data_IF_613276359027
#
_entry.id   IF_613276359027
#
_cell.length_a   1.000
_cell.length_b   1.000
_cell.length_c   1.000
_cell.angle_alpha   90.00
_cell.angle_beta   90.00
_cell.angle_gamma   90.00
#
_symmetry.space_group_name_H-M   'P 1'
#
loop_
_entity.id
_entity.type
_entity.pdbx_description
1 polymer ?
#
# COMPACT_ATOMS: atom_id res chain seq x y z
N UNK A 1 22.11 35.38 1.18
CA UNK A 1 23.02 35.36 -0.25
C UNK A 1 22.48 34.53 -1.05
N UNK A 2 21.87 35.77 -2.34
CA UNK A 2 21.55 35.08 -3.44
C UNK A 2 22.78 33.83 -4.42
N UNK A 3 22.36 32.91 -5.12
CA UNK A 3 22.81 32.70 -5.98
C UNK A 3 21.52 31.65 -7.14
N UNK A 4 20.87 32.65 -7.99
CA UNK A 4 21.34 32.98 -9.73
C UNK A 4 21.59 31.95 -10.50
N UNK A 5 20.44 31.58 -11.16
CA UNK A 5 21.01 30.60 -12.24
C UNK A 5 22.01 30.96 -13.27
N UNK A 6 22.11 30.52 -14.16
CA UNK A 6 23.10 30.52 -15.41
C UNK A 6 22.58 29.31 -16.39
N UNK A 7 21.84 29.70 -17.47
CA UNK A 7 21.83 28.49 -18.47
C UNK A 7 23.20 28.46 -18.91
N UNK A 8 23.55 27.13 -20.18
CA UNK A 8 23.65 27.41 -21.58
C UNK A 8 23.64 26.05 -21.63
N UNK A 9 23.67 26.24 -23.09
CA UNK A 9 22.90 25.57 -24.15
C UNK A 9 23.70 24.71 -25.39
N UNK A 10 22.96 24.23 -25.90
CA UNK A 10 24.04 23.11 -26.97
C UNK A 10 24.00 21.52 -26.48
N UNK A 11 22.60 20.95 -27.02
CA UNK A 11 22.49 20.63 -28.92
C UNK A 11 22.62 18.83 -28.59
N UNK A 12 21.89 18.40 -28.50
CA UNK A 12 21.79 16.56 -29.03
C UNK A 12 20.48 16.27 -29.35
N UNK A 13 20.07 16.44 -30.29
CA UNK A 13 18.44 16.21 -31.49
C UNK A 13 18.24 14.55 -31.41
N UNK A 14 17.13 14.26 -30.42
CA UNK A 14 16.48 13.11 -31.24
C UNK A 14 15.13 13.48 -30.56
N UNK A 15 14.36 14.37 -30.71
CA UNK A 15 12.60 14.55 -30.19
C UNK A 15 11.77 15.35 -31.23
N UNK A 16 11.11 14.56 -32.34
CA UNK A 16 10.15 14.96 -33.67
C UNK A 16 9.33 14.38 -33.16
N UNK A 17 8.26 14.18 -32.58
CA UNK A 17 7.12 13.25 -33.10
C UNK A 17 6.49 13.05 -32.44
N UNK A 18 5.43 12.75 -31.08
CA UNK A 18 4.23 12.26 -30.81
C UNK A 18 3.44 13.48 -30.69
N UNK A 19 2.32 13.11 -31.81
CA UNK A 19 1.15 14.00 -31.44
C UNK A 19 0.28 13.59 -30.07
N UNK A 20 -0.27 14.66 -29.45
CA UNK A 20 -1.16 14.90 -28.38
C UNK A 20 -2.93 14.48 -29.28
N UNK A 21 -2.93 13.11 -29.57
CA UNK A 21 -4.54 13.25 -30.04
C UNK A 21 -4.57 11.33 -29.69
N UNK A 22 -5.21 11.42 -28.34
CA UNK A 22 -6.12 10.75 -27.29
C UNK A 22 -6.68 8.91 -28.26
N UNK A 23 -6.71 8.98 -29.79
CA UNK A 23 -6.93 7.78 -30.06
C UNK A 23 -5.70 6.73 -30.63
N UNK A 24 -6.17 5.45 -29.20
CA UNK A 24 -5.86 3.87 -29.33
C UNK A 24 -4.55 3.73 -29.69
N UNK A 25 -3.60 3.48 -28.39
CA UNK A 25 -2.51 2.68 -28.45
C UNK A 25 -2.65 1.35 -28.30
N UNK A 26 -4.04 0.50 -28.58
CA UNK A 26 -3.66 -0.78 -28.70
C UNK A 26 -3.81 -1.55 -29.99
N UNK A 27 -4.45 -0.63 -30.83
CA UNK A 27 -4.40 -1.11 -32.42
C UNK A 27 -2.67 -1.40 -32.69
N UNK A 28 -2.01 -0.68 -32.38
CA UNK A 28 -1.09 -0.38 -32.46
C UNK A 28 0.08 -1.86 -32.27
N UNK A 29 -0.35 -2.12 -31.31
CA UNK A 29 -0.21 -3.50 -30.87
C UNK A 29 -0.41 -4.90 -31.68
N UNK A 30 -1.59 -4.66 -32.38
CA UNK A 30 -1.85 -5.63 -33.18
C UNK A 30 -1.12 -5.73 -34.57
N UNK A 31 -0.74 -4.73 -35.06
CA UNK A 31 0.00 -4.37 -36.04
C UNK A 31 1.83 -5.02 -36.17
N UNK A 32 2.44 -5.77 -35.19
CA UNK A 32 3.56 -5.98 -34.64
C UNK A 32 3.94 -7.12 -35.33
N UNK A 33 4.99 -7.42 -36.40
CA UNK A 33 5.44 -8.63 -36.86
C UNK A 33 5.94 -9.55 -35.79
N UNK A 34 5.41 -10.51 -36.13
CA UNK A 34 5.38 -12.03 -34.96
C UNK A 34 6.66 -12.12 -34.36
N UNK A 35 7.87 -11.94 -35.18
CA UNK A 35 8.69 -12.22 -35.34
C UNK A 35 10.13 -12.06 -33.87
N UNK A 36 9.48 -11.08 -33.03
CA UNK A 36 10.32 -10.86 -31.82
C UNK A 36 9.86 -10.37 -30.46
N UNK A 37 9.55 -11.31 -30.06
CA UNK A 37 9.23 -11.50 -28.49
C UNK A 37 9.28 -10.15 -27.28
N UNK A 38 10.99 -10.26 -27.53
CA UNK A 38 11.46 -9.04 -26.42
C UNK A 38 11.52 -7.67 -27.09
N UNK A 39 11.35 -7.56 -28.41
CA UNK A 39 10.84 -6.20 -28.60
C UNK A 39 9.78 -5.77 -28.61
N UNK A 40 8.80 -6.63 -28.74
CA UNK A 40 7.04 -6.37 -28.49
C UNK A 40 7.06 -6.25 -27.37
N UNK A 41 7.46 -7.08 -26.39
CA UNK A 41 7.39 -6.64 -24.54
C UNK A 41 8.07 -5.13 -24.52
N UNK A 42 9.47 -5.26 -24.74
CA UNK A 42 9.91 -3.60 -25.01
C UNK A 42 8.90 -2.38 -25.00
N UNK A 43 8.25 -2.41 -26.58
CA UNK A 43 7.22 -1.39 -27.00
C UNK A 43 6.00 -1.28 -26.35
N UNK A 44 5.33 -2.58 -25.81
CA UNK A 44 4.29 -3.03 -24.87
C UNK A 44 4.47 -1.88 -23.65
N UNK A 45 6.08 -2.35 -22.77
CA UNK A 45 6.06 -1.53 -21.80
C UNK A 45 5.96 -0.01 -22.38
N UNK A 46 6.97 0.23 -22.98
CA UNK A 46 7.45 2.23 -23.25
C UNK A 46 5.43 2.24 -23.51
N UNK A 47 4.78 1.45 -24.23
CA UNK A 47 3.09 2.21 -24.05
C UNK A 47 2.46 1.99 -22.58
N UNK A 48 2.55 1.07 -22.10
CA UNK A 48 1.96 0.79 -20.27
C UNK A 48 2.52 1.68 -19.55
N UNK A 49 3.71 1.82 -19.32
CA UNK A 49 4.66 2.48 -18.16
C UNK A 49 4.85 3.82 -18.72
N UNK A 50 3.70 4.37 -19.27
CA UNK A 50 3.79 5.90 -19.84
C UNK A 50 3.78 6.77 -18.60
N UNK A 51 2.75 6.46 -17.65
CA UNK A 51 2.73 7.13 -16.33
C UNK A 51 3.72 6.94 -15.17
N UNK A 52 3.99 7.92 -14.27
CA UNK A 52 4.66 8.08 -13.25
C UNK A 52 4.06 6.72 -12.42
N UNK A 53 2.42 6.55 -12.06
CA UNK A 53 2.71 5.80 -11.52
C UNK A 53 2.81 3.95 -11.81
N UNK A 54 2.26 3.83 -13.07
CA UNK A 54 2.66 2.63 -13.25
C UNK A 54 4.27 1.99 -13.23
N UNK A 55 5.14 3.23 -13.60
CA UNK A 55 6.66 2.94 -14.08
C UNK A 55 7.13 2.42 -12.35
N UNK A 56 6.10 3.06 -11.66
CA UNK A 56 6.74 3.05 -9.46
C UNK A 56 6.04 1.12 -9.42
N UNK A 57 5.34 0.77 -10.10
CA UNK A 57 4.80 -0.49 -9.51
C UNK A 57 5.48 -1.12 -10.48
N UNK A 58 6.22 -1.40 -11.90
CA UNK A 58 6.86 -1.97 -12.34
C UNK A 58 8.44 -2.13 -11.76
N UNK A 59 9.14 -1.10 -11.03
CA UNK A 59 9.99 -0.86 -10.10
C UNK A 59 9.90 -1.59 -8.96
N UNK A 60 8.77 -1.98 -8.41
CA UNK A 60 8.84 -2.72 -6.80
C UNK A 60 9.64 -3.56 -6.52
N UNK A 61 10.34 -4.65 -7.17
CA UNK A 61 10.97 -5.89 -6.78
C UNK A 61 12.51 -4.87 -6.19
N UNK A 62 13.04 -4.57 -7.43
CA UNK A 62 14.11 -3.10 -7.24
C UNK A 62 13.81 -2.37 -6.34
N UNK A 63 13.06 -1.64 -5.87
CA UNK A 63 12.94 -1.01 -4.94
C UNK A 63 12.46 -1.89 -3.41
N UNK A 64 11.91 -3.22 -3.56
CA UNK A 64 12.19 -3.72 -1.79
C UNK A 64 13.80 -4.82 -2.04
N UNK A 65 14.53 -4.38 -2.45
CA UNK A 65 16.01 -5.24 -2.17
C UNK A 65 16.57 -3.98 -2.12
N UNK A 66 16.58 -2.64 -2.43
CA UNK A 66 17.14 -1.88 -1.44
C UNK A 66 16.50 -1.87 -0.13
N UNK A 67 15.24 -1.65 0.36
CA UNK A 67 14.36 -1.50 1.48
C UNK A 67 14.97 -2.94 2.25
N UNK A 68 15.25 -4.37 1.54
CA UNK A 68 15.59 -5.31 2.57
C UNK A 68 16.83 -5.09 3.30
N UNK A 69 17.94 -4.41 2.25
CA UNK A 69 19.34 -4.12 2.22
C UNK A 69 19.34 -3.26 3.60
N UNK A 70 18.61 -2.32 3.58
CA UNK A 70 18.65 -1.17 4.83
C UNK A 70 18.14 -1.30 5.90
N UNK A 71 17.51 -2.86 5.60
CA UNK A 71 16.95 -3.09 7.16
C UNK A 71 17.41 -4.47 7.39
N UNK A 72 18.67 -4.78 7.28
CA UNK A 72 19.36 -5.95 7.85
C UNK A 72 19.54 -6.57 9.01
N UNK A 73 20.37 -7.42 9.74
CA UNK A 73 19.92 -7.59 10.64
C UNK A 73 20.99 -6.96 11.71
N UNK A 74 22.12 -6.66 11.69
CA UNK A 74 22.58 -5.76 12.19
C UNK A 74 22.33 -4.35 13.10
N UNK A 75 21.31 -3.66 11.47
CA UNK A 75 20.88 -2.43 12.18
C UNK A 75 19.51 -2.53 12.85
N UNK A 76 18.70 -3.78 12.56
CA UNK A 76 17.74 -4.27 13.56
C UNK A 76 18.06 -4.30 15.21
N UNK A 77 19.22 -5.23 15.91
CA UNK A 77 19.51 -4.91 16.62
C UNK A 77 20.11 -3.87 17.42
N UNK A 78 20.71 -2.82 16.72
CA UNK A 78 21.32 -1.33 17.34
C UNK A 78 19.62 -0.59 17.60
N UNK A 79 18.58 -0.93 16.62
CA UNK A 79 17.28 -0.01 16.34
C UNK A 79 16.30 -0.62 17.47
N UNK A 80 16.06 -1.53 17.75
CA UNK A 80 15.27 -2.08 18.89
C UNK A 80 16.12 -2.81 20.73
N UNK A 81 16.26 -2.59 21.59
CA UNK A 81 17.19 -2.97 22.31
C UNK A 81 16.07 -4.34 22.99
N UNK A 82 17.37 -5.59 23.59
CA UNK A 82 16.69 -6.33 24.15
C UNK A 82 15.56 -5.88 25.14
N UNK A 83 16.09 -5.38 26.09
CA UNK A 83 14.62 -4.92 27.02
C UNK A 83 13.70 -4.67 26.55
N UNK A 84 13.40 -3.50 26.03
CA UNK A 84 11.93 -3.00 25.10
C UNK A 84 11.59 -4.36 24.56
N UNK A 85 11.95 -5.20 23.96
CA UNK A 85 11.19 -6.23 23.65
C UNK A 85 11.07 -7.02 24.54
N UNK A 86 11.65 -7.24 25.24
CA UNK A 86 11.39 -8.15 26.79
C UNK A 86 10.26 -8.14 27.71
N UNK A 87 10.12 -6.20 27.69
CA UNK A 87 9.19 -5.41 28.56
C UNK A 87 7.83 -5.81 27.84
N UNK A 88 7.75 -5.72 26.50
CA UNK A 88 6.38 -5.63 25.94
C UNK A 88 5.16 -6.78 25.91
N UNK A 89 4.66 -6.31 26.04
CA UNK A 89 3.22 -7.37 26.27
C UNK A 89 2.06 -7.18 25.18
N UNK A 90 1.96 -6.12 24.50
CA UNK A 90 1.30 -5.67 23.81
C UNK A 90 2.06 -5.05 22.52
N UNK A 91 2.06 -5.17 21.21
CA UNK A 91 1.89 -3.87 20.44
C UNK A 91 0.62 -3.11 19.95
N UNK A 92 1.29 -1.71 19.99
CA UNK A 92 -0.20 -0.63 19.62
C UNK A 92 0.66 0.04 18.07
N UNK A 93 -0.02 -0.17 17.27
CA UNK A 93 0.24 0.44 15.68
C UNK A 93 -0.36 1.60 15.35
N UNK A 94 0.49 2.53 14.68
CA UNK A 94 -0.39 3.36 13.80
C UNK A 94 0.33 4.82 13.40
N UNK A 95 -0.80 5.01 12.41
CA UNK A 95 -0.29 5.57 11.10
C UNK A 95 -1.64 6.48 10.09
N UNK A 96 -1.45 7.02 9.46
CA UNK A 96 -2.26 7.73 8.58
C UNK A 96 -1.87 7.02 7.28
N UNK A 97 -2.88 6.66 6.43
CA UNK A 97 -3.67 6.24 5.31
C UNK A 97 -3.10 4.97 4.93
N UNK A 98 -1.99 5.06 3.91
CA UNK A 98 -0.78 4.06 3.68
C UNK A 98 -0.31 3.16 5.08
N UNK A 99 0.03 4.36 5.58
CA UNK A 99 0.91 3.47 6.81
C UNK A 99 -0.71 2.94 7.96
N UNK A 100 -1.44 3.23 8.39
CA UNK A 100 -2.36 2.33 8.44
C UNK A 100 -2.76 1.20 8.42
N UNK A 101 -2.71 1.22 6.70
CA UNK A 101 -3.38 -0.03 6.43
C UNK A 101 -1.61 -0.94 5.87
N UNK A 102 -1.02 -0.34 5.91
CA UNK A 102 0.50 -1.59 6.55
C UNK A 102 0.25 -1.91 7.82
N UNK A 103 0.13 -1.52 8.77
CA UNK A 103 -0.43 -1.60 9.94
C UNK A 103 -1.22 -2.82 10.06
N UNK A 104 -2.38 -3.05 9.41
CA UNK A 104 -3.76 -4.01 9.34
C UNK A 104 -3.11 -5.05 8.80
N UNK A 105 -2.38 -4.67 7.70
CA UNK A 105 -1.95 -5.74 6.57
C UNK A 105 -0.68 -6.45 7.61
N UNK A 106 -0.10 -5.96 8.12
CA UNK A 106 0.82 -7.13 9.30
C UNK A 106 0.56 -7.61 10.39
N UNK A 107 -0.52 -7.62 10.62
CA UNK A 107 -1.14 -7.79 12.47
C UNK A 107 -0.90 -9.12 12.50
N UNK A 108 -2.01 -10.05 11.40
CA UNK A 108 -2.24 -11.40 11.95
C UNK A 108 -0.68 -12.24 11.59
N UNK A 109 0.44 -11.17 10.74
CA UNK A 109 1.37 -11.94 10.65
C UNK A 109 2.30 -12.11 12.07
N UNK A 110 1.97 -10.90 12.74
CA UNK A 110 3.10 -10.47 14.07
C UNK A 110 2.08 -10.81 14.69
N UNK A 111 0.92 -11.17 15.01
CA UNK A 111 0.55 -12.22 15.95
C UNK A 111 1.01 -13.40 16.14
N UNK A 112 0.59 -14.20 14.80
CA UNK A 112 1.54 -15.09 15.01
C UNK A 112 2.44 -15.51 15.31
N UNK A 113 3.74 -14.64 14.41
CA UNK A 113 5.06 -14.83 15.39
C UNK A 113 5.28 -14.72 16.57
N UNK A 114 4.37 -13.29 17.26
CA UNK A 114 5.39 -13.00 18.79
C UNK A 114 3.95 -14.00 19.82
N UNK A 115 2.93 -14.60 19.67
CA UNK A 115 2.04 -15.10 20.51
C UNK A 115 1.65 -13.77 21.00
N UNK A 116 1.73 -12.66 20.79
CA UNK A 116 0.89 -11.75 22.13
C UNK A 116 -0.27 -10.56 20.52
N UNK A 117 -0.79 -9.82 21.81
CA UNK A 117 -1.75 -8.69 20.83
C UNK A 117 -1.07 -7.64 20.02
N UNK A 118 -1.58 -7.02 19.22
CA UNK A 118 -1.19 -6.56 18.26
C UNK A 118 -2.64 -5.69 17.78
N UNK A 119 -2.53 -4.70 18.49
CA UNK A 119 -3.47 -3.37 18.02
C UNK A 119 -3.12 -2.49 16.86
N UNK A 120 -4.37 -2.69 15.89
CA UNK A 120 -3.57 -1.01 14.81
C UNK A 120 -4.89 -0.44 15.28
N UNK A 121 -4.58 1.12 15.31
CA UNK A 121 -5.71 1.97 15.51
C UNK A 121 -5.50 3.59 14.46
N UNK A 122 -6.66 3.50 14.11
CA UNK A 122 -6.45 5.13 13.63
C UNK A 122 -5.83 6.23 14.31
N UNK A 123 -4.70 7.39 13.46
CA UNK A 123 -4.05 7.81 14.33
C UNK A 123 -4.75 9.08 15.30
N UNK A 124 -6.09 9.25 15.26
CA UNK A 124 -6.80 9.94 16.07
C UNK A 124 -7.50 9.35 17.03
N UNK A 125 -7.99 7.85 16.57
CA UNK A 125 -7.89 7.16 17.81
C UNK A 125 -7.36 6.53 18.99
N UNK A 126 -5.78 6.66 18.38
CA UNK A 126 -4.79 6.49 19.36
C UNK A 126 -4.82 7.94 20.15
N UNK A 127 -4.76 8.65 19.45
CA UNK A 127 -3.94 10.44 20.01
C UNK A 127 -4.86 10.87 20.86
N UNK A 128 -6.34 10.86 20.50
CA UNK A 128 -7.60 11.47 21.70
C UNK A 128 -8.37 10.44 22.18
N UNK A 129 -8.93 9.26 21.54
CA UNK A 129 -9.64 8.37 22.21
C UNK A 129 -8.98 6.96 23.07
N UNK A 130 -7.96 6.72 22.97
CA UNK A 130 -7.30 5.23 23.64
C UNK A 130 -7.12 5.77 25.32
N UNK A 131 -7.72 5.49 25.82
CA UNK A 131 -7.50 5.27 27.20
C UNK A 131 -5.77 5.14 27.65
N UNK A 132 -5.18 6.41 28.28
CA UNK A 132 -3.82 6.96 28.92
C UNK A 132 -3.41 5.43 29.79
N UNK A 133 -4.33 4.57 30.10
CA UNK A 133 -4.01 3.48 31.15
C UNK A 133 -3.82 2.26 30.20
N UNK A 134 -3.78 2.05 28.66
CA UNK A 134 -3.10 1.21 27.63
C UNK A 134 -2.02 1.84 27.53
N UNK A 135 -1.35 2.94 28.05
CA UNK A 135 -0.06 3.48 27.63
C UNK A 135 0.80 3.58 28.52
N UNK A 136 0.63 3.50 29.63
CA UNK A 136 1.32 2.96 30.91
C UNK A 136 2.36 2.50 30.97
N UNK A 137 3.79 2.91 32.04
CA UNK A 137 4.58 1.95 31.81
C UNK A 137 4.06 1.24 33.36
N UNK A 138 4.61 0.14 32.95
CA UNK A 138 4.02 -1.42 34.03
C UNK A 138 3.95 -2.59 33.57
N UNK A 139 3.19 -3.76 34.43
CA UNK A 139 2.71 -4.93 33.72
C UNK A 139 2.01 -4.90 32.68
N UNK A 140 1.90 -4.92 31.46
CA UNK A 140 0.72 -5.03 30.14
C UNK A 140 2.05 -3.78 29.35
N UNK A 141 2.92 -2.99 29.67
CA UNK A 141 3.81 -2.11 28.64
C UNK A 141 3.37 -2.74 26.94
N UNK A 142 3.13 -1.03 26.52
CA UNK A 142 2.81 -1.73 24.83
C UNK A 142 4.62 -1.18 24.41
N UNK A 143 4.28 -1.47 23.47
CA UNK A 143 5.39 -1.22 22.25
C UNK A 143 4.49 -0.35 21.57
N UNK A 144 4.71 0.86 20.90
CA UNK A 144 4.10 1.40 20.37
C UNK A 144 4.53 2.05 19.32
N UNK A 145 4.69 1.57 18.10
CA UNK A 145 4.88 1.47 16.66
C UNK A 145 4.27 2.77 15.88
N UNK A 146 4.79 4.27 15.46
CA UNK A 146 4.21 5.19 14.57
C UNK A 146 5.08 4.70 13.64
N UNK A 147 3.47 4.69 12.56
CA UNK A 147 4.41 4.93 11.14
C UNK A 147 4.13 5.84 10.42
N UNK A 148 5.19 6.83 9.86
CA UNK A 148 4.86 7.91 8.92
C UNK A 148 6.28 8.10 7.99
N UNK A 149 6.21 7.60 6.94
CA UNK A 149 7.39 7.73 6.06
C UNK A 149 7.81 9.08 5.97
N UNK A 150 7.30 10.25 5.73
CA UNK A 150 7.53 11.55 5.83
C UNK A 150 7.55 11.86 7.37
N UNK A 151 7.30 11.29 8.57
CA UNK A 151 7.54 11.82 9.90
C UNK A 151 7.43 13.18 10.52
N UNK A 152 6.25 14.18 9.06
CA UNK A 152 6.10 15.42 9.51
C UNK A 152 4.10 15.48 9.88
N UNK A 153 3.86 14.48 9.59
CA UNK A 153 2.25 13.97 10.15
C UNK A 153 1.66 14.66 11.81
N UNK A 154 1.42 15.58 11.18
CA UNK A 154 1.04 16.31 12.93
C UNK A 154 0.38 15.17 14.19
N UNK A 155 -0.79 14.18 13.41
CA UNK A 155 -1.75 13.09 14.61
C UNK A 155 -0.82 12.55 14.73
N UNK A 156 0.63 12.24 13.96
CA UNK A 156 1.29 10.93 14.54
C UNK A 156 2.43 11.47 15.32
N UNK A 157 2.58 12.72 15.27
CA UNK A 157 3.86 12.91 16.50
C UNK A 157 3.11 13.60 17.39
N UNK A 158 1.80 14.01 17.04
CA UNK A 158 0.75 14.21 18.53
C UNK A 158 0.38 12.66 19.62
N UNK A 159 0.34 11.84 18.50
CA UNK A 159 0.28 10.64 19.23
C UNK A 159 2.02 10.00 19.93
N UNK A 160 2.94 10.49 19.17
CA UNK A 160 4.34 9.93 19.81
C UNK A 160 4.29 10.65 21.40
N UNK A 161 4.32 11.90 21.37
CA UNK A 161 4.12 12.57 22.23
C UNK A 161 3.53 12.35 23.60
N UNK A 162 2.07 11.99 23.29
CA UNK A 162 1.07 11.27 24.28
C UNK A 162 1.76 10.21 24.35
N UNK A 163 2.16 9.25 23.86
CA UNK A 163 2.34 7.79 24.13
C UNK A 163 3.98 7.97 25.25
N UNK A 164 4.74 8.60 24.76
CA UNK A 164 5.98 9.08 25.61
C UNK A 164 5.45 9.98 27.43
N UNK A 165 4.80 10.64 27.16
CA UNK A 165 4.02 11.32 28.56
C UNK A 165 3.98 10.33 29.15
N UNK A 166 2.86 9.52 29.03
CA UNK A 166 2.37 7.68 30.10
C UNK A 166 3.58 7.10 30.01
N UNK A 167 4.54 7.10 29.44
CA UNK A 167 5.87 6.58 29.46
C UNK A 167 6.08 5.19 28.84
N UNK A 168 4.86 4.89 27.54
CA UNK A 168 5.02 3.82 26.57
C UNK A 168 6.78 3.63 25.83
N UNK A 169 6.88 2.64 25.55
CA UNK A 169 8.29 2.61 24.54
C UNK A 169 7.53 3.15 23.03
N UNK A 170 8.24 3.91 22.53
CA UNK A 170 7.71 4.29 21.62
C UNK A 170 8.99 3.64 20.40
N UNK A 171 8.59 3.57 19.01
CA UNK A 171 9.36 3.27 17.98
C UNK A 171 8.36 4.20 16.64
N UNK A 172 9.83 4.69 16.03
CA UNK A 172 8.83 5.07 14.22
C UNK A 172 9.45 4.19 13.55
N UNK A 173 8.82 4.21 12.75
CA UNK A 173 8.77 3.56 10.96
C UNK A 173 8.70 4.70 10.31
N UNK A 174 9.95 5.30 9.44
CA UNK A 174 9.90 6.34 8.89
C UNK A 174 11.16 6.62 8.08
N UNK A 175 11.05 7.42 7.15
CA UNK A 175 12.30 7.34 5.97
C UNK A 175 13.53 7.76 6.32
N UNK A 176 13.57 8.18 7.22
CA UNK A 176 15.02 8.82 8.06
C UNK A 176 15.13 9.59 9.66
N UNK A 177 16.04 8.81 10.24
CA UNK A 177 16.52 9.01 11.87
C UNK A 177 16.17 10.78 11.61
N UNK A 178 16.73 11.57 10.51
CA UNK A 178 16.44 13.10 10.27
C UNK A 178 14.81 13.62 10.72
N UNK A 179 14.17 12.68 10.46
CA UNK A 179 12.51 13.33 10.29
C UNK A 179 11.64 13.34 11.93
N UNK A 180 11.21 14.71 12.42
CA UNK A 180 10.01 14.91 13.32
C UNK A 180 9.84 13.70 13.84
N UNK A 181 9.26 12.71 13.55
CA UNK A 181 8.73 11.69 14.11
C UNK A 181 9.89 10.76 14.81
N UNK A 182 11.13 10.44 13.81
CA UNK A 182 12.16 9.98 14.75
C UNK A 182 12.72 10.62 15.69
N UNK A 183 12.50 11.77 15.50
CA UNK A 183 13.16 12.44 16.82
C UNK A 183 12.03 12.57 18.44
N UNK A 184 10.94 12.39 17.83
CA UNK A 184 9.84 12.48 19.08
C UNK A 184 10.16 10.36 19.87
N UNK A 185 10.03 9.88 19.10
CA UNK A 185 10.17 8.55 19.62
C UNK A 185 11.66 8.03 20.09
N UNK A 186 11.03 7.61 21.21
CA UNK A 186 12.78 6.63 22.03
C UNK A 186 13.31 6.05 21.15
N UNK A 187 12.74 5.47 19.75
CA UNK A 187 13.75 4.50 18.74
C UNK A 187 12.98 4.49 17.38
N UNK A 188 14.19 4.38 16.16
CA UNK A 188 13.14 4.49 14.92
C UNK A 188 13.81 3.30 14.25
N UNK A 189 13.20 2.63 13.08
CA UNK A 189 13.39 2.24 12.02
C UNK A 189 13.49 2.95 11.05
N UNK A 190 14.79 3.13 10.36
CA UNK A 190 14.83 3.89 9.17
C UNK A 190 14.83 2.70 7.72
N UNK A 191 14.01 3.82 7.02
CA UNK A 191 13.52 2.66 5.81
C UNK A 191 14.76 3.15 4.96
N UNK A 192 14.78 4.19 4.89
CA UNK A 192 15.92 5.02 4.19
C UNK A 192 15.24 4.71 2.19
N UNK A 193 14.25 4.69 1.59
CA UNK A 193 13.76 4.26 0.49
C UNK A 193 14.08 5.25 -0.50
N UNK A 194 14.39 4.68 -1.25
CA UNK A 194 14.81 4.70 -3.27
C UNK A 194 13.94 5.88 -3.33
N UNK A 195 14.98 7.25 -3.99
CA UNK A 195 14.22 8.41 -4.63
C UNK A 195 13.32 7.51 -6.12
N UNK A 196 11.70 8.13 -5.75
CA UNK A 196 11.16 7.71 -7.27
C UNK A 196 10.17 8.78 -7.30
N UNK A 197 10.03 8.88 -8.75
CA UNK A 197 9.09 10.07 -9.54
C UNK A 197 7.87 10.32 -8.16
N UNK A 198 7.75 11.39 -8.21
CA UNK A 198 6.45 11.79 -7.60
C UNK A 198 4.89 11.38 -7.99
N UNK A 199 4.41 9.98 -7.56
CA UNK A 199 3.18 10.02 -7.64
C UNK A 199 2.64 9.30 -6.12
N UNK A 200 1.24 8.57 -6.63
CA UNK A 200 1.07 7.74 -5.41
C UNK A 200 1.41 6.66 -4.86
N UNK A 201 2.33 6.23 -5.47
CA UNK A 201 2.99 4.93 -5.51
C UNK A 201 2.79 4.21 -4.34
N UNK A 202 3.71 2.51 -4.01
CA UNK A 202 3.38 1.40 -3.38
C UNK A 202 4.08 0.97 -2.61
N UNK A 203 5.44 1.65 -3.54
CA UNK A 203 6.85 1.30 -2.50
C UNK A 203 6.91 1.79 -1.51
N UNK A 204 6.59 2.55 -0.52
CA UNK A 204 6.77 2.92 0.86
C UNK A 204 5.29 1.84 1.86
N UNK A 205 4.16 2.08 1.00
CA UNK A 205 3.70 0.68 1.64
C UNK A 205 3.87 -0.45 2.00
N UNK A 206 4.54 -1.08 0.66
CA UNK A 206 5.31 -2.25 0.99
C UNK A 206 6.82 -2.27 1.83
N UNK A 207 7.32 -1.15 1.80
CA UNK A 207 8.39 -0.86 2.45
C UNK A 207 7.86 -1.04 3.98
N UNK A 208 7.03 -0.52 4.50
CA UNK A 208 6.59 -0.56 5.73
C UNK A 208 6.10 -1.82 6.31
N UNK A 209 5.37 -2.65 5.61
CA UNK A 209 4.97 -3.76 5.78
C UNK A 209 5.90 -4.77 5.99
N UNK A 210 6.96 -4.57 4.96
CA UNK A 210 8.41 -4.88 5.28
C UNK A 210 9.45 -4.54 6.53
N UNK A 211 8.95 -3.19 7.16
CA UNK A 211 9.68 -3.02 8.48
C UNK A 211 9.44 -3.72 9.62
N UNK A 212 7.58 -4.01 9.35
CA UNK A 212 7.20 -4.53 11.00
C UNK A 212 7.36 -5.86 10.69
N UNK A 213 7.24 -6.59 9.18
CA UNK A 213 7.75 -7.96 9.18
C UNK A 213 9.05 -8.03 9.89
N UNK A 214 10.43 -7.56 9.72
CA UNK A 214 11.81 -6.80 10.25
C UNK A 214 11.52 -7.24 11.57
N UNK A 215 10.54 -6.04 12.29
CA UNK A 215 10.29 -5.74 13.45
C UNK A 215 10.38 -7.16 14.47
N UNK A 216 9.00 -8.02 13.95
CA UNK A 216 8.58 -9.29 14.28
C UNK A 216 9.66 -10.43 14.36
N UNK A 217 10.59 -10.59 13.74
CA UNK A 217 11.47 -11.08 13.23
C UNK A 217 12.22 -10.73 14.37
N UNK A 218 12.93 -9.54 14.70
CA UNK A 218 13.98 -9.39 15.53
C UNK A 218 13.01 -9.59 17.20
N UNK A 219 11.84 -9.31 17.34
CA UNK A 219 11.10 -9.58 18.37
C UNK A 219 11.24 -11.01 18.58
N UNK A 220 10.85 -11.09 17.73
CA UNK A 220 10.25 -13.01 18.02
C UNK A 220 11.80 -14.12 18.39
N UNK A 221 12.55 -13.57 17.51
CA UNK A 221 14.06 -13.95 17.57
C UNK A 221 14.46 -13.65 19.15
N UNK A 222 14.41 -12.45 19.52
CA UNK A 222 14.81 -12.20 21.67
C UNK A 222 13.41 -13.05 22.20
N UNK A 223 12.49 -12.79 21.80
CA UNK A 223 11.34 -13.77 23.21
C UNK A 223 11.45 -15.26 22.78
N UNK A 224 12.15 -15.79 21.94
CA UNK A 224 12.13 -17.08 21.44
C UNK A 224 11.30 -17.87 21.14
N UNK A 225 10.21 -17.21 20.79
CA UNK A 225 8.77 -17.29 20.39
C UNK A 225 9.11 -18.13 19.04
N UNK A 226 10.14 -18.29 18.08
CA UNK A 226 10.35 -18.97 17.21
C UNK A 226 11.77 -19.76 17.07
N UNK A 227 11.63 -20.89 16.41
CA UNK A 227 13.24 -21.60 16.32
C UNK A 227 14.29 -20.67 15.44
N UNK A 228 15.52 -20.62 15.89
CA UNK A 228 16.38 -19.34 15.26
C UNK A 228 16.87 -19.66 13.75
N UNK A 229 16.44 -20.95 13.34
CA UNK A 229 16.42 -21.27 12.18
C UNK A 229 15.06 -21.11 10.93
N UNK A 230 14.31 -20.42 11.51
CA UNK A 230 13.04 -19.81 10.75
C UNK A 230 13.41 -18.55 10.31
N UNK A 231 14.17 -17.83 10.83
CA UNK A 231 14.05 -16.36 10.71
C UNK A 231 14.48 -15.90 9.03
N UNK A 232 15.15 -16.84 9.03
CA UNK A 232 15.70 -16.54 7.21
C UNK A 232 14.57 -16.55 6.60
N UNK A 233 14.43 -17.66 7.12
CA UNK A 233 12.56 -17.73 6.07
C UNK A 233 11.62 -17.09 6.08
N UNK A 234 11.13 -16.52 6.85
CA UNK A 234 10.34 -15.10 7.04
C UNK A 234 10.49 -14.32 6.21
N UNK A 235 11.81 -13.65 6.53
CA UNK A 235 12.27 -12.47 5.47
C UNK A 235 12.57 -13.19 3.87
N UNK A 236 13.15 -14.32 3.68
CA UNK A 236 13.42 -15.25 2.18
C UNK A 236 11.65 -15.04 1.74
N UNK A 237 10.66 -15.54 2.28
CA UNK A 237 9.43 -15.67 1.95
C UNK A 237 8.74 -14.43 1.26
N UNK A 238 9.15 -13.52 1.91
CA UNK A 238 8.38 -12.04 1.51
C UNK A 238 9.23 -11.48 0.31
N UNK A 239 10.01 -11.84 0.32
CA UNK A 239 11.19 -11.21 -0.77
C UNK A 239 11.19 -11.89 -1.99
N UNK A 240 10.65 -13.66 -2.05
CA UNK A 240 10.82 -14.24 -2.64
C UNK A 240 9.05 -14.35 -3.60
N UNK A 241 8.47 -13.78 -2.80
CA UNK A 241 6.93 -13.43 -3.15
C UNK A 241 7.33 -12.28 -3.92
N UNK A 242 7.50 -11.01 -3.52
CA UNK A 242 8.15 -10.00 -4.22
C UNK A 242 8.64 -10.25 -5.73
N UNK A 243 9.81 -11.06 -5.40
CA UNK A 243 10.55 -11.17 -6.81
C UNK A 243 9.66 -11.87 -8.09
N UNK A 244 8.63 -12.73 -7.49
CA UNK A 244 7.46 -13.42 -8.44
C UNK A 244 7.11 -12.17 -9.57
N UNK A 245 6.80 -10.46 -8.87
CA UNK A 245 6.69 -9.91 -9.62
C UNK A 245 7.39 -9.41 -10.90
N UNK A 246 7.78 -10.48 -12.16
CA UNK A 246 8.79 -10.41 -13.04
C UNK A 246 8.14 -9.76 -14.19
N UNK A 247 8.64 -9.00 -15.68
CA UNK A 247 8.29 -8.54 -16.24
C UNK A 247 6.88 -9.37 -16.77
N UNK A 248 7.52 -10.50 -17.05
CA UNK A 248 6.29 -11.62 -17.36
C UNK A 248 4.84 -11.39 -16.65
N UNK A 249 5.21 -11.24 -15.27
CA UNK A 249 4.10 -10.70 -14.51
C UNK A 249 3.10 -9.52 -14.74
N UNK A 250 3.82 -8.60 -14.49
CA UNK A 250 3.29 -7.40 -14.79
C UNK A 250 3.27 -7.39 -15.87
N UNK A 251 3.59 -7.09 -17.28
CA UNK A 251 2.90 -7.01 -18.15
C UNK A 251 1.44 -7.29 -18.78
N UNK A 252 0.97 -8.59 -18.59
CA UNK A 252 -0.57 -9.43 -18.76
C UNK A 252 -1.46 -8.39 -17.85
N UNK A 253 -0.79 -8.30 -16.57
CA UNK A 253 -1.89 -7.68 -15.41
C UNK A 253 -1.52 -6.12 -16.11
N UNK A 254 -0.97 -5.39 -16.62
CA UNK A 254 -0.74 -3.86 -17.18
C UNK A 254 -1.84 -3.99 -18.07
N UNK A 255 -1.72 -4.82 -18.87
CA UNK A 255 -2.60 -5.12 -20.21
C UNK A 255 -4.23 -5.00 -19.87
N UNK A 256 -4.16 -6.14 -19.04
CA UNK A 256 -5.29 -6.71 -18.71
C UNK A 256 -6.37 -5.01 -17.87
N UNK A 257 -5.37 -4.41 -16.43
CA UNK A 257 -6.04 -3.32 -16.56
C UNK A 257 -6.06 -2.14 -17.09
N UNK A 258 -5.82 -2.15 -18.05
CA UNK A 258 -5.80 -0.79 -19.11
C UNK A 258 -6.91 -1.03 -20.17
N UNK A 259 -6.91 -2.35 -20.06
CA UNK A 259 -8.52 -2.43 -21.19
C UNK A 259 -9.65 -2.64 -20.52
N UNK A 260 -9.57 -3.17 -18.58
CA UNK A 260 -10.43 -2.44 -17.96
C UNK A 260 -10.96 -0.51 -17.79
N UNK A 261 -9.65 -0.09 -17.65
CA UNK A 261 -9.98 0.87 -16.78
C UNK A 261 -10.26 1.71 -18.07
N UNK A 262 -10.31 1.47 -19.66
CA UNK A 262 -11.35 1.52 -20.67
C UNK A 262 -12.81 1.66 -20.32
N UNK A 263 -13.11 0.30 -20.12
CA UNK A 263 -14.52 -0.05 -19.95
C UNK A 263 -14.69 1.03 -18.69
N UNK A 264 -14.11 0.98 -17.55
CA UNK A 264 -14.52 1.38 -16.08
C UNK A 264 -14.26 3.14 -15.93
N UNK A 265 -14.02 3.77 -17.12
CA UNK A 265 -13.75 5.24 -16.61
C UNK A 265 -14.79 6.21 -16.57
N UNK A 266 -16.10 5.80 -16.90
CA UNK A 266 -16.90 6.29 -16.71
C UNK A 266 -18.25 5.62 -15.57
N UNK A 267 -17.41 4.94 -14.88
CA UNK A 267 -18.15 4.48 -13.21
C UNK A 267 -18.35 5.33 -12.64
N UNK A 268 -19.61 5.45 -11.72
CA UNK A 268 -19.82 6.62 -11.02
C UNK A 268 -18.99 6.13 -9.59
N UNK A 269 -18.97 5.15 -9.15
CA UNK A 269 -18.11 5.11 -7.92
C UNK A 269 -17.78 3.74 -7.77
N UNK A 270 -16.57 3.38 -6.67
CA UNK A 270 -16.14 2.04 -6.96
C UNK A 270 -16.02 1.48 -5.76
N UNK A 271 -16.76 0.17 -5.52
CA UNK A 271 -16.31 -0.64 -3.79
C UNK A 271 -14.82 -1.68 -3.81
N UNK A 272 -14.22 -1.20 -2.40
CA UNK A 272 -13.38 -2.36 -2.63
C UNK A 272 -13.68 -3.20 -1.22
N UNK A 273 -13.43 -4.74 -1.65
CA UNK A 273 -14.18 -5.57 -0.78
C UNK A 273 -13.43 -6.69 -0.73
N UNK A 274 -12.78 -6.75 0.67
CA UNK A 274 -11.23 -7.70 1.13
C UNK A 274 -11.52 -7.86 2.85
N UNK A 275 -10.97 -9.52 2.98
CA UNK A 275 -11.06 -9.48 4.57
C UNK A 275 -9.45 -9.84 5.02
N UNK A 276 -9.97 -9.53 6.61
CA UNK A 276 -8.33 -9.79 7.34
C UNK A 276 -7.42 -9.23 6.58
N UNK A 277 -5.71 -9.42 6.37
CA UNK A 277 -5.11 -8.93 6.15
C UNK A 277 -5.50 -7.91 4.59
N UNK A 278 -5.80 -8.87 3.63
CA UNK A 278 -6.41 -8.53 2.33
C UNK A 278 -7.22 -6.88 2.31
N UNK A 279 -7.96 -7.17 3.55
CA UNK A 279 -8.95 -5.49 3.87
C UNK A 279 -8.20 -4.19 3.41
N UNK A 280 -6.74 -4.94 4.15
CA UNK A 280 -5.22 -3.57 4.31
C UNK A 280 -5.03 -3.41 2.90
N UNK A 281 -5.68 -4.28 1.23
CA UNK A 281 -5.35 -3.92 0.31
C UNK A 281 -6.53 -3.51 -0.90
N UNK A 282 -7.48 -3.69 0.22
CA UNK A 282 -8.55 -2.71 -0.55
C UNK A 282 -8.60 -1.81 0.01
N UNK A 283 -8.15 -1.24 1.21
CA UNK A 283 -7.97 0.30 1.70
C UNK A 283 -7.16 0.70 0.94
N UNK A 284 -5.88 0.37 0.42
CA UNK A 284 -4.82 0.89 0.35
C UNK A 284 -5.11 1.23 -1.64
N UNK A 285 -5.70 0.42 -2.20
CA UNK A 285 -5.56 0.25 -3.57
C UNK A 285 -7.38 1.50 -3.94
N UNK A 286 -8.22 1.59 -2.96
CA UNK A 286 -9.47 2.57 -3.06
C UNK A 286 -8.83 4.30 -2.70
N UNK A 287 -7.48 4.00 -1.92
CA UNK A 287 -7.13 5.42 -1.36
C UNK A 287 -6.03 5.77 -3.08
N UNK A 288 -5.99 4.82 -3.52
CA UNK A 288 -4.98 4.83 -4.84
C UNK A 288 -6.23 5.57 -6.07
N UNK A 289 -7.47 5.25 -6.07
CA UNK A 289 -8.11 5.64 -6.63
C UNK A 289 -8.40 6.87 -6.60
N UNK A 290 -8.44 7.06 -5.82
CA UNK A 290 -8.82 9.02 -4.63
C UNK A 290 -7.98 9.60 -5.59
N UNK A 291 -6.73 9.07 -5.41
CA UNK A 291 -5.53 9.86 -5.20
C UNK A 291 -5.15 10.08 -6.77
N UNK A 292 -5.00 8.56 -7.63
CA UNK A 292 -4.86 9.20 -8.81
C UNK A 292 -5.75 9.56 -9.58
N UNK A 293 -7.31 8.99 -9.58
CA UNK A 293 -7.84 9.45 -10.34
C UNK A 293 -9.60 10.29 -10.06
N UNK A 294 -9.61 10.85 -8.89
CA UNK A 294 -10.35 11.53 -8.35
C UNK A 294 -11.43 10.84 -7.86
N UNK A 295 -11.92 9.50 -7.57
CA UNK A 295 -12.52 8.17 -7.64
C UNK A 295 -13.54 8.42 -6.42
N UNK A 296 -14.74 8.36 -6.40
CA UNK A 296 -15.27 7.69 -5.37
C UNK A 296 -15.52 6.59 -5.02
N UNK A 297 -14.98 6.54 -3.64
CA UNK A 297 -14.85 4.70 -3.19
C UNK A 297 -15.66 4.57 -1.63
N UNK A 298 -16.01 3.50 -1.85
CA UNK A 298 -16.51 2.44 -0.31
C UNK A 298 -15.75 1.28 -0.02
N UNK A 299 -15.85 1.07 1.12
CA UNK A 299 -14.75 -0.10 1.35
C UNK A 299 -15.63 -1.10 2.25
N UNK A 300 -15.65 -2.34 2.09
CA UNK A 300 -15.88 -3.39 3.19
C UNK A 300 -15.33 -5.03 3.14
N UNK A 301 -15.61 -5.27 4.26
CA UNK A 301 -15.54 -7.03 4.31
C UNK A 301 -16.20 -7.40 3.63
N UNK A 302 -16.05 -9.19 2.98
CA UNK A 302 -17.37 -9.67 2.65
C UNK A 302 -18.83 -9.87 2.70
N UNK A 303 -18.66 -9.69 4.25
CA UNK A 303 -20.13 -10.23 4.91
C UNK A 303 -20.82 -9.10 4.91
N UNK A 304 -20.19 -8.03 5.14
CA UNK A 304 -20.71 -6.87 5.63
C UNK A 304 -21.02 -6.07 4.15
N UNK A 305 -20.61 -6.60 3.22
CA UNK A 305 -21.15 -6.13 1.98
C UNK A 305 -22.22 -6.76 1.44
N UNK A 306 -22.82 -7.55 1.69
CA UNK A 306 -24.33 -8.52 2.23
C UNK A 306 -24.55 -7.36 2.99
N UNK A 307 -24.60 -6.96 3.58
CA UNK A 307 -26.03 -5.80 4.80
C UNK A 307 -25.45 -4.72 4.50
N UNK A 308 -24.96 -4.18 3.64
CA UNK A 308 -24.62 -2.72 3.32
C UNK A 308 -24.82 -2.32 1.52
N UNK A 309 -23.63 -2.38 1.20
CA UNK A 309 -23.01 -2.23 -0.42
C UNK A 309 -24.19 -2.89 -1.38
N UNK A 310 -24.46 -3.77 -0.89
CA UNK A 310 -25.45 -5.14 -1.40
C UNK A 310 -26.97 -4.45 -1.91
N UNK A 311 -26.83 -3.66 -1.35
CA UNK A 311 -28.23 -2.38 -1.49
C UNK A 311 -27.80 -1.48 -2.33
N UNK A 312 -27.13 -0.91 -2.82
CA UNK A 312 -26.61 0.30 -3.62
C UNK A 312 -27.78 0.25 -5.15
N UNK A 313 -28.30 0.95 -5.32
CA UNK A 313 -29.14 1.47 -6.57
C UNK A 313 -27.76 1.14 -7.79
N UNK A 314 -28.57 1.09 -9.12
CA UNK A 314 -26.96 1.15 -9.87
C UNK A 314 -25.92 0.14 -9.92
N UNK A 315 -26.30 -1.05 -9.47
CA UNK A 315 -25.38 -1.81 -9.57
C UNK A 315 -24.27 -1.75 -10.51
N UNK A 316 -24.58 -1.74 -11.86
CA UNK A 316 -24.41 -1.48 -13.27
C UNK A 316 -23.23 -0.72 -13.41
N UNK A 317 -23.23 0.78 -12.44
CA UNK A 317 -22.36 1.51 -12.10
C UNK A 317 -21.49 1.98 -11.39
N UNK A 318 -21.30 0.74 -10.86
CA UNK A 318 -20.40 0.93 -9.59
C UNK A 318 -19.74 -0.55 -10.17
N UNK A 319 -17.80 -0.03 -10.53
CA UNK A 319 -17.17 -0.94 -10.50
C UNK A 319 -16.46 -1.58 -9.05
N UNK A 320 -16.69 -2.85 -9.23
CA UNK A 320 -16.36 -4.01 -7.76
C UNK A 320 -15.25 -4.74 -7.94
N UNK A 321 -13.86 -4.24 -7.21
CA UNK A 321 -13.07 -4.91 -7.18
C UNK A 321 -12.83 -5.76 -5.32
N UNK A 322 -12.85 -7.18 -5.41
CA UNK A 322 -13.04 -8.40 -4.51
C UNK A 322 -11.50 -8.82 -4.63
N UNK A 323 -10.91 -8.90 -3.65
CA UNK A 323 -9.43 -9.74 -2.91
C UNK A 323 -10.37 -11.02 -2.15
N UNK A 324 -9.74 -12.29 -3.04
CA UNK A 324 -10.52 -13.93 -3.04
C UNK A 324 -9.14 -14.76 -3.26
N UNK A 325 -8.18 -14.33 -2.00
CA UNK A 325 -7.06 -15.88 -2.36
C UNK A 325 -7.13 -17.00 -2.04
N UNK A 326 -7.16 -18.24 -2.25
CA UNK A 326 -6.85 -19.42 -2.11
C UNK A 326 -6.53 -19.96 -0.92
N UNK A 327 -5.46 -19.26 -0.33
CA UNK A 327 -5.18 -19.80 1.34
C UNK A 327 -5.69 -18.48 2.16
N UNK A 328 -6.48 -18.31 1.86
CA UNK A 328 -7.14 -16.88 2.75
C UNK A 328 -8.13 -17.67 3.93
N UNK A 329 -8.06 -17.57 4.81
CA UNK A 329 -8.92 -18.33 5.44
C UNK A 329 -10.66 -17.93 5.33
N UNK A 330 -10.68 -16.69 4.77
CA UNK A 330 -11.98 -16.43 4.23
C UNK A 330 -12.47 -16.58 2.68
N UNK A 331 -11.83 -17.75 2.02
CA UNK A 331 -11.55 -17.56 0.44
C UNK A 331 -12.98 -18.11 0.16
N UNK A 332 -13.71 -19.01 0.96
CA UNK A 332 -14.91 -19.30 0.75
C UNK A 332 -16.45 -18.84 0.65
N UNK A 333 -16.17 -17.78 2.36
CA UNK A 333 -16.52 -16.70 1.86
C UNK A 333 -16.17 -15.36 1.08
N UNK A 334 -15.39 -15.26 0.69
CA UNK A 334 -15.26 -14.73 -0.57
C UNK A 334 -16.27 -14.85 -2.10
N UNK A 335 -15.86 -16.05 -1.88
CA UNK A 335 -16.64 -16.27 -3.27
C UNK A 335 -18.04 -16.20 -3.39
N UNK A 336 -18.59 -16.83 -2.10
CA UNK A 336 -19.99 -16.54 -2.33
C UNK A 336 -20.09 -15.23 -2.43
N UNK A 337 -19.90 -13.98 -1.66
CA UNK A 337 -20.03 -13.35 -2.16
C UNK A 337 -19.79 -12.49 -3.49
N UNK A 338 -18.85 -12.79 -4.17
CA UNK A 338 -18.38 -12.86 -5.54
C UNK A 338 -19.70 -13.45 -6.49
N UNK A 339 -19.89 -13.99 -6.67
CA UNK A 339 -21.56 -15.13 -6.64
C UNK A 339 -22.63 -14.08 -6.18
N UNK A 340 -23.03 -13.76 -5.24
CA UNK A 340 -24.02 -12.23 -5.12
C UNK A 340 -23.63 -11.51 -6.33
N UNK A 341 -22.56 -10.51 -6.09
CA UNK A 341 -22.51 -9.48 -6.61
C UNK A 341 -22.35 -9.59 -8.08
N UNK A 342 -21.94 -10.88 -8.74
CA UNK A 342 -22.45 -11.04 -10.45
C UNK A 342 -23.66 -11.51 -10.64
N UNK A 343 -24.72 -12.14 -9.81
CA UNK A 343 -26.13 -12.18 -9.47
C UNK A 343 -27.00 -11.09 -9.29
N UNK A 344 -26.10 -9.99 -9.09
CA UNK A 344 -27.02 -8.65 -9.00
C UNK A 344 -26.21 -7.73 -10.18
N UNK A 345 -25.54 -7.97 -10.65
CA UNK A 345 -25.13 -7.19 -12.24
C UNK A 345 -23.98 -6.45 -11.79
N UNK A 346 -23.07 -6.34 -11.11
CA UNK A 346 -22.06 -5.48 -10.59
C UNK A 346 -21.00 -5.65 -11.18
N UNK A 347 -20.03 -4.70 -12.25
CA UNK A 347 -18.92 -4.93 -12.81
C UNK A 347 -17.91 -5.78 -11.68
N UNK A 348 -17.41 -7.04 -11.73
CA UNK A 348 -16.43 -7.36 -11.27
C UNK A 348 -15.11 -7.74 -11.66
N UNK A 349 -14.35 -7.19 -10.43
CA UNK A 349 -12.92 -7.26 -10.50
C UNK A 349 -12.48 -8.40 -9.42
N UNK A 350 -12.17 -9.82 -9.37
CA UNK A 350 -11.55 -10.82 -8.61
C UNK A 350 -10.36 -10.50 -9.11
N UNK A 351 -9.56 -10.13 -7.76
CA UNK A 351 -7.95 -10.49 -7.45
C UNK A 351 -7.58 -11.46 -6.81
N UNK A 352 -6.51 -12.61 -7.48
CA UNK A 352 -6.71 -13.48 -6.75
C UNK A 352 -5.37 -14.46 -6.89
N UNK A 353 -5.09 -15.49 -6.28
CA UNK A 353 -4.18 -16.48 -7.24
C UNK A 353 -4.80 -17.92 -7.60
N UNK A 354 -6.19 -17.88 -6.83
CA UNK A 354 -7.06 -18.82 -7.49
C UNK A 354 -7.42 -19.26 -8.78
N UNK A 355 -8.32 -20.01 -9.15
CA UNK A 355 -8.32 -20.56 -10.81
C UNK A 355 -9.49 -19.85 -11.29
N UNK A 356 -9.43 -19.33 -12.32
CA UNK A 356 -10.40 -18.17 -12.76
C UNK A 356 -12.08 -18.78 -13.27
N UNK A 357 -11.92 -19.91 -13.35
CA UNK A 357 -13.61 -20.79 -13.31
C UNK A 357 -14.36 -20.63 -11.78
N UNK A 358 -13.68 -20.23 -10.77
CA UNK A 358 -14.11 -20.83 -9.53
C UNK A 358 -15.31 -19.01 -9.27
N UNK A 359 -14.95 -17.93 -10.31
CA UNK A 359 -15.31 -16.60 -10.37
C UNK A 359 -16.05 -16.46 -11.99
N UNK A 360 -17.25 -17.35 -12.07
CA UNK A 360 -17.59 -17.09 -13.42
C UNK A 360 -17.82 -16.07 -14.53
N UNK A 361 -18.69 -15.18 -14.89
CA UNK A 361 -18.18 -13.74 -15.62
C UNK A 361 -17.42 -12.96 -14.96
N UNK A 362 -16.91 -12.76 -14.07
CA UNK A 362 -15.89 -11.97 -13.67
C UNK A 362 -14.58 -11.22 -14.66
N UNK A 363 -14.17 -10.42 -14.39
CA UNK A 363 -12.73 -10.17 -14.65
C UNK A 363 -11.77 -10.78 -13.51
N UNK A 364 -10.93 -11.91 -13.78
CA UNK A 364 -10.14 -11.82 -12.93
C UNK A 364 -8.51 -11.93 -13.25
N UNK A 365 -8.15 -11.01 -12.64
CA UNK A 365 -6.86 -10.84 -12.53
C UNK A 365 -6.02 -12.11 -11.29
N UNK A 366 -4.88 -12.61 -11.88
CA UNK A 366 -4.25 -13.74 -11.03
C UNK A 366 -3.04 -12.85 -10.95
N UNK A 367 -2.60 -13.12 -9.51
CA UNK A 367 -1.15 -13.19 -9.21
C UNK A 367 -0.48 -13.97 -8.87
N UNK A 368 0.98 -14.62 -8.88
CA UNK A 368 1.44 -15.67 -7.85
C UNK A 368 1.13 -15.70 -6.82
N UNK A 369 0.66 -17.42 -6.49
CA UNK A 369 0.38 -17.74 -5.32
C UNK A 369 1.57 -17.59 -4.52
N UNK A 370 1.04 -17.12 -2.93
CA UNK A 370 1.72 -17.26 -1.84
C UNK A 370 1.16 -18.70 -0.82
N UNK A 371 2.51 -19.31 -0.55
CA UNK A 371 1.92 -20.37 0.49
C UNK A 371 1.30 -19.91 1.63
N UNK A 372 2.03 -18.59 2.42
CA UNK A 372 1.28 -17.93 3.63
C UNK A 372 0.72 -17.06 3.37
N UNK A 373 -0.83 -16.84 3.56
CA UNK A 373 -1.83 -15.83 3.13
C UNK A 373 -1.35 -14.59 3.33
N UNK A 374 -0.76 -14.38 4.43
CA UNK A 374 -0.26 -13.03 5.31
C UNK A 374 0.57 -12.41 4.29
N UNK A 375 1.44 -12.76 4.00
CA UNK A 375 2.22 -12.16 2.44
C UNK A 375 1.53 -11.40 1.33
N UNK A 376 0.04 -11.82 1.73
CA UNK A 376 -0.38 -11.41 0.36
C UNK A 376 -0.68 -9.63 0.21
N UNK A 377 -0.94 -9.12 1.67
CA UNK A 377 -0.87 -7.94 0.83
C UNK A 377 0.46 -7.11 0.17
N UNK A 378 1.48 -7.72 0.54
CA UNK A 378 2.68 -6.84 -0.25
C UNK A 378 2.63 -6.88 -1.54
N UNK A 379 1.82 -7.72 -2.43
CA UNK A 379 1.58 -7.56 -3.56
C UNK A 379 -0.30 -7.93 -4.35
N UNK A 380 -0.74 -8.14 -3.79
CA UNK A 380 -2.47 -8.13 -4.04
C UNK A 380 -2.73 -6.77 -4.48
N UNK A 381 -2.37 -5.71 -3.99
CA UNK A 381 -3.07 -3.87 -4.15
C UNK A 381 -2.62 -3.85 -5.21
N UNK A 382 -1.31 -4.15 -6.14
CA UNK A 382 -1.15 -3.75 -7.35
C UNK A 382 -1.69 -4.07 -8.44
N UNK A 383 -2.26 -4.86 -9.34
CA UNK A 383 -3.56 -4.51 -10.07
C UNK A 383 -4.50 -3.66 -9.94
N UNK A 384 -4.79 -3.38 -9.50
CA UNK A 384 -6.18 -2.37 -8.86
C UNK A 384 -5.07 -1.18 -8.90
N UNK A 385 -3.85 -0.56 -8.12
CA UNK A 385 -3.26 0.17 -8.87
C UNK A 385 -2.87 0.77 -10.16
N UNK A 386 -2.39 -0.48 -10.84
CA UNK A 386 -2.41 0.04 -12.34
C UNK A 386 -3.80 0.65 -12.79
N UNK A 387 -4.87 0.00 -12.36
CA UNK A 387 -6.45 -0.03 -12.45
C UNK A 387 -6.31 1.71 -12.51
N UNK A 388 -5.93 2.10 -11.18
CA UNK A 388 -5.94 3.46 -10.27
C UNK A 388 -5.17 4.93 -11.79
N UNK A 389 -3.49 4.16 -11.72
CA UNK A 389 -3.24 4.54 -12.49
C UNK A 389 -3.67 4.63 -14.48
N UNK A 390 -3.61 4.27 -15.07
CA UNK A 390 -4.93 4.07 -16.40
C UNK A 390 -6.10 4.53 -15.94
N UNK A 391 -7.25 4.73 -14.81
CA UNK A 391 -8.34 5.71 -15.26
C UNK A 391 -7.62 7.01 -15.44
N UNK A 392 -6.91 7.16 -14.14
CA UNK A 392 -6.41 8.73 -14.10
C UNK A 392 -5.86 9.37 -15.35
N UNK A 393 -5.06 8.58 -16.09
CA UNK A 393 -4.59 8.86 -17.48
C UNK A 393 -6.04 9.04 -18.15
N UNK A 394 -6.97 8.03 -18.82
CA UNK A 394 -7.89 8.32 -19.27
C UNK A 394 -8.94 9.55 -19.08
N UNK A 395 -8.81 9.97 -17.88
CA UNK A 395 -9.77 11.03 -17.11
C UNK A 395 -9.05 12.42 -17.01
N UNK A 396 -7.28 12.18 -17.81
CA UNK A 396 -7.18 13.56 -17.39
C UNK A 396 -6.59 14.41 -16.59
N UNK A 397 -7.07 13.14 -14.94
CA UNK A 397 -6.84 13.99 -14.08
C UNK A 397 -4.97 13.99 -13.50
N UNK A 398 -4.90 14.78 -12.76
CA UNK A 398 -3.73 15.02 -12.16
C UNK A 398 -3.70 14.24 -10.81
N UNK A 399 -2.51 13.91 -10.60
CA UNK A 399 -2.43 13.07 -9.12
C UNK A 399 -2.72 13.93 -7.72
N UNK A 400 -2.87 14.05 -7.04
CA UNK A 400 -3.38 14.39 -5.68
C UNK A 400 -4.39 15.60 -5.87
N UNK A 401 -4.51 15.40 -7.02
CA UNK A 401 -5.71 16.57 -8.17
C UNK A 401 -5.02 17.93 -8.10
N UNK A 402 -3.31 17.63 -8.20
CA UNK A 402 -2.93 19.07 -8.32
C UNK A 402 -2.82 19.54 -9.83
N UNK A 403 -3.78 20.64 -9.41
CA UNK A 403 -3.94 21.62 -10.95
C UNK A 403 -5.79 21.20 -11.22
N UNK A 404 -6.22 20.23 -10.91
CA UNK A 404 -7.74 20.15 -11.26
C UNK A 404 -8.81 21.04 -10.72
N UNK A 405 -8.34 22.31 -10.03
CA UNK A 405 -9.44 23.52 -9.77
C UNK A 405 -8.75 23.84 -8.46
N UNK A 406 -9.73 25.55 -8.03
CA UNK A 406 -9.05 25.96 -7.06
C UNK A 406 -9.48 25.70 -5.74
N UNK A 407 -10.09 23.95 -5.69
CA UNK A 407 -10.07 23.84 -3.74
C UNK A 407 -8.57 23.63 -3.01
N UNK A 408 -7.67 23.89 -3.91
CA UNK A 408 -6.18 23.87 -3.37
C UNK A 408 -5.46 25.14 -2.96
N UNK A 409 -5.96 26.12 -2.38
CA UNK A 409 -5.69 27.31 -1.56
C UNK A 409 -6.49 27.79 -0.92
N UNK A 410 -6.48 28.34 0.19
CA UNK A 410 -6.11 29.88 0.15
C UNK A 410 -5.55 30.33 1.78
N UNK A 411 -4.54 31.76 1.36
CA UNK A 411 -3.93 32.31 2.06
C UNK A 411 -3.86 32.65 3.86
N UNK A 412 -5.12 31.77 4.17
CA UNK A 412 -6.15 31.98 5.72
C UNK A 412 -6.41 30.88 6.03
N UNK A 413 -5.58 29.87 6.76
CA UNK A 413 -6.33 28.92 7.88
C UNK A 413 -7.09 27.98 7.63
N UNK A 414 -6.33 27.53 6.27
CA UNK A 414 -6.95 25.65 6.54
C UNK A 414 -5.90 25.19 6.89
N UNK A 415 -5.37 24.44 7.90
CA UNK A 415 -4.25 23.50 8.60
C UNK A 415 -4.48 22.09 8.14
N UNK A 416 -4.02 22.06 7.01
CA UNK A 416 -3.85 20.01 6.55
C UNK A 416 -2.65 19.38 7.86
N UNK A 417 -2.64 18.23 7.23
CA UNK A 417 -1.76 16.84 7.98
C UNK A 417 -0.61 17.53 9.35
N UNK A 418 -0.24 18.39 8.84
CA UNK A 418 1.14 19.48 9.21
C UNK A 418 1.48 20.67 10.47
N UNK A 419 0.35 21.18 10.03
CA UNK A 419 -0.05 22.43 10.89
C UNK A 419 -1.18 22.82 11.67
N UNK A 420 -1.99 21.10 11.97
CA UNK A 420 -2.97 21.16 13.16
C UNK A 420 -2.36 21.15 14.71
N UNK A 421 -3.51 22.14 15.68
CA UNK A 421 -3.13 21.67 16.54
C UNK A 421 -2.75 21.11 17.40
N UNK A 422 -1.32 20.64 18.45
CA UNK A 422 -1.49 19.33 18.96
C UNK A 422 -2.31 19.61 20.08
N UNK A 423 -2.79 18.68 20.89
CA UNK A 423 -3.07 18.03 21.99
C UNK A 423 -3.05 17.20 22.62
N UNK A 424 -1.91 17.08 23.88
CA UNK A 424 -1.24 16.06 24.24
C UNK A 424 -2.17 15.34 25.51
N UNK A 425 -3.16 14.08 25.23
CA UNK A 425 -4.01 14.24 26.57
C UNK A 425 -3.13 13.04 27.61
#
# INVERSE_FOLDING_TARGET
MKYALRHASGSGSFAKGIRRDGETAVPAIRSLNRDNRKERMHLERELLYQNPLARQLAQLPEFMEDINRNLGFVYLMESLPMKEIMDARRILITGCGDSYAAGIAMKPLLEEMLQMPVDVMRAVEFSRHLPSSCLEEGPGSPLVVLISVSGTVTRILEAAQRANLHGANTLAITASRSTPLAKECRRALELNPPEVERAPGCGAYVACCHALLALGIRMGRVRNSYVPAIEDVYRARAMEYIRQFTPEVQLPIARQMYALAQQWKDMASFDFVGDGCTFASALFSGWKFIEAAGSVVTFEDSENWLHENFFFLHPEAIGTILWADQASPSFSRQCETAAAMQKTGRPLLVITDAEPSLFGGAHVCRLPACEDWRYHPMMQHLPAVYLASYLAELKGTHYYREGDGDNWRPADGIYPIRRSEVIVL
#
